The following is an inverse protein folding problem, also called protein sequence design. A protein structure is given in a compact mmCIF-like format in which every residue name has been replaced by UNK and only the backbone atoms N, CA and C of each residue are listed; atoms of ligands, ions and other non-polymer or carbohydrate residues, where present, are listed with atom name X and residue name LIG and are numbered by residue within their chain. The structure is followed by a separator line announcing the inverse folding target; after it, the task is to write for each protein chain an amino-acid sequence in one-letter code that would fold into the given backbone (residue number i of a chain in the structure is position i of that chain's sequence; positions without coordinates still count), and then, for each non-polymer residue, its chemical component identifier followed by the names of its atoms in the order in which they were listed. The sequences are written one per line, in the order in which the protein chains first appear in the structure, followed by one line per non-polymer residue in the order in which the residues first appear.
data_IF_536998563550
#
_entry.id   IF_536998563550
#
_cell.length_a   1.000
_cell.length_b   1.000
_cell.length_c   1.000
_cell.angle_alpha   90.00
_cell.angle_beta   90.00
_cell.angle_gamma   90.00
#
_symmetry.space_group_name_H-M   'P 1'
#
loop_
_entity.id
_entity.type
_entity.pdbx_description
1 polymer ?
#
# COMPACT_ATOMS: atom_id res chain seq x y z
N UNK A 1 -26.60 -11.32 -2.95
CA UNK A 1 -24.62 -11.34 -3.98
C UNK A 1 -24.10 -12.51 -3.46
N UNK A 2 -23.47 -13.24 -3.82
CA UNK A 2 -22.52 -14.40 -3.31
C UNK A 2 -21.35 -13.57 -3.62
N UNK A 3 -20.87 -14.39 -2.82
CA UNK A 3 -19.38 -14.02 -2.20
C UNK A 3 -18.42 -13.39 -3.58
N UNK A 4 -18.39 -14.94 -4.42
CA UNK A 4 -17.93 -14.88 -5.77
C UNK A 4 -18.15 -13.23 -6.83
N UNK A 5 -19.34 -12.77 -6.47
CA UNK A 5 -19.55 -11.61 -7.44
C UNK A 5 -18.89 -10.50 -6.45
N UNK A 6 -19.04 -10.70 -5.22
CA UNK A 6 -18.31 -9.38 -4.63
C UNK A 6 -16.86 -9.10 -4.68
N UNK A 7 -16.43 -10.38 -4.98
CA UNK A 7 -14.99 -10.75 -5.25
C UNK A 7 -14.54 -10.17 -6.36
N UNK A 8 -14.97 -10.84 -7.43
CA UNK A 8 -14.56 -10.55 -8.80
C UNK A 8 -15.09 -8.33 -9.55
N UNK A 9 -16.04 -7.91 -8.76
CA UNK A 9 -16.35 -6.85 -8.63
C UNK A 9 -15.17 -5.63 -7.73
N UNK A 10 -14.86 -6.40 -6.86
CA UNK A 10 -13.53 -5.83 -5.93
C UNK A 10 -12.48 -6.17 -6.85
N UNK A 11 -11.58 -6.81 -7.44
CA UNK A 11 -10.88 -7.38 -8.38
C UNK A 11 -11.07 -6.50 -9.70
N UNK A 12 -12.25 -6.44 -10.08
CA UNK A 12 -12.47 -5.26 -10.82
C UNK A 12 -12.02 -3.49 -11.07
N UNK A 13 -12.45 -3.52 -9.61
CA UNK A 13 -12.33 -1.81 -9.18
C UNK A 13 -10.69 -2.17 -8.99
N UNK A 14 -9.94 -3.06 -8.89
CA UNK A 14 -8.67 -2.97 -7.88
C UNK A 14 -7.84 -2.57 -9.30
N UNK A 15 -8.38 -3.23 -10.24
CA UNK A 15 -7.38 -3.06 -11.59
C UNK A 15 -7.93 -1.96 -12.15
N UNK A 16 -8.96 -1.19 -12.17
CA UNK A 16 -9.41 0.08 -12.69
C UNK A 16 -8.26 0.78 -11.83
N UNK A 17 -8.76 0.64 -10.47
CA UNK A 17 -7.47 1.80 -9.74
C UNK A 17 -6.01 2.12 -9.68
N UNK A 18 -5.72 0.68 -10.08
CA UNK A 18 -3.91 0.52 -10.16
C UNK A 18 -3.67 1.43 -12.09
N UNK A 19 -4.45 1.00 -12.94
CA UNK A 19 -4.39 1.47 -14.22
C UNK A 19 -4.41 3.26 -14.05
N UNK A 20 -5.42 3.98 -13.40
CA UNK A 20 -5.42 5.30 -13.30
C UNK A 20 -4.20 5.67 -12.38
N UNK A 21 -3.81 5.43 -11.87
CA UNK A 21 -2.82 5.07 -10.40
C UNK A 21 -1.60 5.60 -11.75
N UNK A 22 -0.92 4.62 -12.49
CA UNK A 22 -0.46 4.15 -13.43
C UNK A 22 -0.09 5.13 -14.53
N UNK A 23 -1.36 5.34 -15.10
CA UNK A 23 -1.69 6.78 -15.69
C UNK A 23 -0.99 7.81 -15.90
N UNK A 24 -1.80 8.05 -14.20
CA UNK A 24 -0.90 9.79 -13.40
C UNK A 24 0.36 9.42 -12.96
N UNK A 25 0.94 8.39 -12.72
CA UNK A 25 1.96 9.01 -12.02
C UNK A 25 3.19 9.26 -13.22
N UNK A 26 4.06 10.38 -13.00
CA UNK A 26 5.24 10.29 -13.68
C UNK A 26 6.39 9.46 -13.48
N UNK A 27 7.57 9.57 -14.19
CA UNK A 27 8.69 8.46 -14.65
C UNK A 27 9.55 8.76 -13.03
N UNK A 28 9.16 9.70 -12.66
CA UNK A 28 9.93 10.15 -11.00
C UNK A 28 9.15 10.61 -10.06
N UNK A 29 8.55 9.59 -9.58
CA UNK A 29 8.43 9.38 -7.89
C UNK A 29 9.18 9.28 -6.62
N UNK A 30 9.04 10.02 -5.59
CA UNK A 30 9.01 9.82 -4.46
C UNK A 30 8.94 9.26 -3.79
N UNK A 31 9.24 7.78 -2.58
CA UNK A 31 8.76 6.57 -1.76
C UNK A 31 8.18 7.14 -0.51
N UNK A 32 7.30 7.08 0.07
CA UNK A 32 6.81 7.72 1.59
C UNK A 32 6.49 6.09 2.24
N UNK A 33 7.25 5.96 3.48
CA UNK A 33 6.65 4.83 4.18
C UNK A 33 5.96 5.45 5.27
N UNK A 34 4.83 5.11 5.92
CA UNK A 34 3.88 5.76 7.20
C UNK A 34 3.29 4.30 7.85
N UNK A 35 3.08 4.57 8.91
CA UNK A 35 3.27 3.35 10.16
C UNK A 35 1.53 3.37 10.54
N UNK A 36 0.76 3.24 9.72
CA UNK A 36 -0.99 3.48 10.55
C UNK A 36 -1.38 2.02 11.29
N UNK A 37 -2.01 2.63 12.38
CA UNK A 37 -2.41 1.66 13.77
C UNK A 37 -3.53 1.87 13.49
N UNK A 38 -4.84 1.67 13.26
CA UNK A 38 -6.18 1.61 13.30
C UNK A 38 -6.32 0.32 14.70
N UNK A 39 -6.20 1.01 15.71
CA UNK A 39 -6.34 -0.06 17.14
C UNK A 39 -5.31 -0.51 17.34
N UNK A 40 -4.76 -1.74 17.82
CA UNK A 40 -4.03 -3.03 18.33
C UNK A 40 -3.03 -3.23 16.75
N UNK A 41 -3.65 -2.91 15.74
CA UNK A 41 -2.68 -3.66 14.55
C UNK A 41 -1.92 -2.39 14.08
N UNK A 42 -0.51 -3.10 13.85
CA UNK A 42 0.35 -1.89 13.16
C UNK A 42 0.43 -2.78 11.68
N UNK A 43 0.25 -1.50 10.88
CA UNK A 43 -0.06 -1.96 9.40
C UNK A 43 1.46 -0.28 8.69
N UNK A 44 1.89 -1.02 7.69
CA UNK A 44 2.94 -0.18 6.91
C UNK A 44 1.89 -0.06 5.36
N UNK A 45 1.98 1.32 5.21
CA UNK A 45 1.40 1.96 4.20
C UNK A 45 2.68 2.62 3.24
N UNK A 46 2.25 2.24 2.15
CA UNK A 46 3.53 3.07 0.99
C UNK A 46 2.62 3.92 0.25
N UNK A 47 3.36 5.12 -0.07
CA UNK A 47 2.84 6.21 -1.04
C UNK A 47 3.87 6.35 -2.03
N UNK A 48 3.26 6.67 -3.01
CA UNK A 48 4.06 7.60 -4.21
C UNK A 48 3.68 8.63 -4.02
N UNK A 49 4.66 9.66 -3.69
CA UNK A 49 4.87 11.36 -3.65
C UNK A 49 5.49 11.78 -5.06
N UNK A 50 4.67 12.56 -5.87
CA UNK A 50 5.18 13.33 -7.13
C UNK A 50 4.24 14.36 -6.87
N UNK A 51 4.88 16.00 -7.96
CA UNK A 51 4.13 16.49 -8.14
C UNK A 51 3.41 16.76 -9.93
N UNK A 52 2.42 16.97 -9.33
CA UNK A 52 1.51 17.22 -10.78
C UNK A 52 0.54 18.43 -11.01
N UNK A 53 1.34 19.02 -11.75
CA UNK A 53 0.54 20.46 -12.34
C UNK A 53 0.93 21.68 -11.23
N UNK A 54 2.31 21.59 -10.21
CA UNK A 54 2.94 22.66 -9.03
C UNK A 54 2.07 22.18 -7.80
N UNK A 55 1.33 21.00 -7.72
CA UNK A 55 0.61 20.56 -6.51
C UNK A 55 1.16 19.53 -6.22
N UNK A 56 1.04 19.17 -4.41
CA UNK A 56 2.32 17.80 -3.92
C UNK A 56 0.78 16.77 -4.30
N UNK A 57 1.21 15.50 -5.02
CA UNK A 57 0.35 14.40 -4.70
C UNK A 57 0.87 13.03 -3.80
N UNK A 58 0.01 12.61 -3.58
CA UNK A 58 0.50 11.03 -2.67
C UNK A 58 -0.61 10.17 -2.98
N UNK A 59 -0.38 9.61 -3.70
CA UNK A 59 -1.27 7.78 -3.84
C UNK A 59 -0.36 6.80 -3.33
N UNK A 60 -1.43 6.43 -2.67
CA UNK A 60 -0.93 5.20 -2.01
C UNK A 60 -1.41 3.76 -2.84
N UNK A 61 0.14 2.81 -2.89
CA UNK A 61 0.37 2.27 -3.37
C UNK A 61 -0.36 0.81 -3.04
N UNK A 62 0.19 0.36 -1.92
CA UNK A 62 0.07 -0.67 -0.67
C UNK A 62 -0.14 -0.50 0.95
N UNK A 63 -0.83 -1.61 1.54
CA UNK A 63 -0.46 -1.82 2.88
C UNK A 63 -0.02 -3.39 2.88
N UNK A 64 0.70 -3.26 4.19
CA UNK A 64 0.82 -4.57 4.72
C UNK A 64 0.85 -4.50 6.40
N UNK A 65 -0.17 -5.96 6.80
CA UNK A 65 0.19 -5.81 8.03
C UNK A 65 1.44 -5.78 8.49
N UNK A 66 2.11 -5.47 9.84
CA UNK A 66 3.03 -5.91 10.10
C UNK A 66 2.70 -7.06 11.56
N UNK A 67 3.11 -7.80 11.10
CA UNK A 67 3.09 -8.74 12.07
C UNK A 67 3.51 -8.44 13.72
N UNK A 68 2.36 -8.29 14.22
CA UNK A 68 2.58 -8.30 15.57
C UNK A 68 2.54 -9.54 16.65
N UNK A 69 3.30 -9.96 16.74
CA UNK A 69 3.83 -10.86 17.59
C UNK A 69 3.65 -10.40 19.14
N UNK A 70 3.45 -11.31 20.41
CA UNK A 70 4.12 -10.29 21.92
C UNK A 70 5.42 -10.16 22.15
N UNK A 71 6.32 -10.65 21.28
CA UNK A 71 7.51 -9.85 20.83
C UNK A 71 8.13 -9.03 19.71
N UNK A 72 7.15 -8.81 19.09
CA UNK A 72 7.42 -8.09 18.15
C UNK A 72 7.49 -6.80 18.41
N UNK A 73 8.94 -5.81 18.44
CA UNK A 73 9.57 -4.75 18.64
C UNK A 73 8.92 -3.43 17.85
N UNK A 74 8.43 -3.83 16.76
CA UNK A 74 8.29 -2.62 15.60
C UNK A 74 9.30 -2.05 14.90
N UNK A 75 10.41 -2.90 14.82
CA UNK A 75 11.66 -2.69 14.78
C UNK A 75 12.11 -2.43 13.07
N UNK A 76 13.24 -2.34 12.56
CA UNK A 76 13.80 -2.15 11.34
C UNK A 76 13.38 -3.17 10.49
N UNK A 77 13.58 -4.34 10.95
CA UNK A 77 13.26 -5.66 10.39
C UNK A 77 11.66 -6.32 10.07
N UNK A 78 11.15 -6.02 11.28
CA UNK A 78 9.35 -6.15 10.92
C UNK A 78 9.37 -5.40 9.86
N UNK A 79 9.25 -4.09 9.80
CA UNK A 79 9.13 -3.33 8.57
C UNK A 79 9.74 -3.41 7.67
N UNK A 80 10.66 -4.25 7.28
CA UNK A 80 11.59 -4.69 5.87
C UNK A 80 11.14 -5.90 5.63
N UNK A 81 10.52 -6.90 6.78
CA UNK A 81 9.55 -7.99 6.29
C UNK A 81 8.47 -7.58 5.66
N UNK A 82 7.38 -6.47 6.18
CA UNK A 82 6.64 -6.19 5.59
C UNK A 82 6.50 -5.33 3.89
N UNK A 83 7.86 -4.94 3.78
CA UNK A 83 8.07 -4.54 2.68
C UNK A 83 8.70 -5.38 1.89
N UNK A 84 9.52 -6.54 2.03
CA UNK A 84 9.41 -7.91 1.11
C UNK A 84 8.23 -8.85 0.62
N UNK A 85 7.06 -8.38 1.64
CA UNK A 85 5.93 -9.17 1.79
C UNK A 85 5.23 -8.33 0.18
N UNK A 86 5.34 -6.92 -0.24
CA UNK A 86 5.28 -6.43 -1.37
C UNK A 86 5.72 -7.12 -2.77
N UNK A 87 7.19 -7.13 -2.28
CA UNK A 87 7.77 -7.60 -3.65
C UNK A 87 7.23 -9.37 -3.99
N UNK A 88 6.44 -9.91 -3.35
CA UNK A 88 6.17 -11.25 -3.53
C UNK A 88 4.91 -11.19 -4.65
N UNK A 89 4.33 -10.03 -4.36
CA UNK A 89 2.86 -9.94 -5.09
C UNK A 89 3.32 -8.93 -6.69
N UNK A 90 4.27 -8.48 -6.77
CA UNK A 90 4.69 -7.64 -8.35
C UNK A 90 5.29 -9.01 -9.10
#
# INVERSE_FOLDING_TARGET
MCEETITCDMENVTKAVERRIGDELPEKIGIVLDGVTPGSEHYLAVFACYELNGVRQASRLCIAPIINGPDDSLNAESHMAALSAFYLFS
#
